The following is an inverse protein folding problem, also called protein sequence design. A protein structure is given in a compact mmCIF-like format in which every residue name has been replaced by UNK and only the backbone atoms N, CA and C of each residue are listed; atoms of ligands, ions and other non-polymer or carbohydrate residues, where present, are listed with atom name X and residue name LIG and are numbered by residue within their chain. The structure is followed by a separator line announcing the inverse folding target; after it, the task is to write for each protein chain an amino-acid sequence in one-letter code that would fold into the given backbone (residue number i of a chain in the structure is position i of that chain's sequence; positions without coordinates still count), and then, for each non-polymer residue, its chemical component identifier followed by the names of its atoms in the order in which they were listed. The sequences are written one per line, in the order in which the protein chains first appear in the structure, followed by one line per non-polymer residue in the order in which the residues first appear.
data_IF_153759510846
#
_entry.id   IF_153759510846
#
_cell.length_a   1.000
_cell.length_b   1.000
_cell.length_c   1.000
_cell.angle_alpha   90.00
_cell.angle_beta   90.00
_cell.angle_gamma   90.00
#
_symmetry.space_group_name_H-M   'P 1'
#
loop_
_entity.id
_entity.type
_entity.pdbx_description
1 polymer ?
#
# COMPACT_ATOMS: atom_id res chain seq x y z
N UNK A 1 -1.88 -41.80 10.67
CA UNK A 1 -2.15 -40.65 9.85
C UNK A 1 -2.89 -39.47 11.00
N UNK A 2 -2.65 -38.37 11.14
CA UNK A 2 -3.02 -37.13 12.06
C UNK A 2 -3.95 -36.71 11.63
N UNK A 3 -5.68 -37.07 12.07
CA UNK A 3 -6.70 -36.35 11.69
C UNK A 3 -6.90 -34.81 12.19
N UNK A 4 -6.68 -34.20 11.36
CA UNK A 4 -6.89 -32.36 11.43
C UNK A 4 -8.27 -31.96 12.41
N UNK A 5 -7.78 -31.22 13.04
CA UNK A 5 -9.43 -31.28 13.86
C UNK A 5 -10.62 -30.06 13.04
N UNK A 6 -10.93 -30.27 11.71
CA UNK A 6 -11.71 -29.59 11.31
C UNK A 6 -13.53 -29.82 11.35
N UNK A 7 -14.23 -28.69 11.33
CA UNK A 7 -15.51 -28.83 10.92
C UNK A 7 -15.55 -27.71 10.10
N UNK A 8 -16.80 -27.67 9.62
CA UNK A 8 -17.78 -26.61 8.91
C UNK A 8 -18.85 -25.84 9.49
N UNK A 9 -18.64 -24.37 9.79
CA UNK A 9 -19.35 -23.08 10.42
C UNK A 9 -20.90 -23.45 9.89
N UNK A 10 -21.97 -23.49 10.78
CA UNK A 10 -23.57 -23.57 10.59
C UNK A 10 -23.55 -22.72 9.30
N UNK A 11 -22.83 -21.58 8.89
CA UNK A 11 -23.39 -21.12 7.61
C UNK A 11 -22.83 -21.44 5.87
N UNK A 12 -22.17 -22.90 6.50
CA UNK A 12 -21.45 -23.64 5.63
C UNK A 12 -20.24 -23.06 4.34
N UNK A 13 -19.61 -21.98 5.29
CA UNK A 13 -18.61 -20.89 4.51
C UNK A 13 -17.66 -20.62 4.93
N UNK A 14 -17.11 -21.17 5.87
CA UNK A 14 -15.79 -21.30 6.70
C UNK A 14 -15.74 -22.59 7.33
N UNK A 15 -14.29 -23.03 7.34
CA UNK A 15 -13.74 -24.09 7.84
C UNK A 15 -12.93 -23.54 9.35
N UNK A 16 -13.61 -24.13 10.01
CA UNK A 16 -13.32 -23.61 11.49
C UNK A 16 -12.15 -24.93 12.42
N UNK A 17 -11.74 -24.54 13.33
CA UNK A 17 -11.14 -25.63 14.19
C UNK A 17 -12.20 -26.33 14.89
N UNK A 18 -12.22 -27.24 14.96
CA UNK A 18 -13.53 -28.38 15.52
C UNK A 18 -13.81 -28.44 17.03
N UNK A 19 -12.59 -28.52 17.87
CA UNK A 19 -12.59 -28.14 19.52
C UNK A 19 -13.08 -26.66 19.71
N UNK A 20 -13.01 -25.55 18.88
CA UNK A 20 -12.50 -24.43 19.42
C UNK A 20 -13.32 -23.52 18.33
N UNK A 21 -14.03 -23.86 17.91
CA UNK A 21 -14.72 -23.11 16.45
C UNK A 21 -13.87 -21.71 16.26
N UNK A 22 -13.00 -22.13 16.22
CA UNK A 22 -11.67 -20.71 15.79
C UNK A 22 -11.11 -21.19 13.84
N UNK A 23 -11.19 -19.91 13.15
CA UNK A 23 -10.54 -19.90 11.92
C UNK A 23 -9.17 -20.36 12.30
N UNK A 24 -8.83 -19.18 13.26
CA UNK A 24 -7.16 -19.59 13.65
C UNK A 24 -7.44 -19.86 15.79
N UNK A 25 -6.57 -21.17 15.84
CA UNK A 25 -6.64 -21.67 16.76
C UNK A 25 -5.42 -22.25 17.15
N UNK A 26 -4.80 -20.94 18.53
CA UNK A 26 -3.67 -21.18 18.72
C UNK A 26 -3.32 -22.66 20.05
N UNK A 27 -4.48 -23.11 20.11
CA UNK A 27 -4.32 -24.37 21.10
C UNK A 27 -4.31 -25.41 20.08
N UNK A 28 -4.61 -25.68 18.74
CA UNK A 28 -4.73 -26.58 18.47
C UNK A 28 -3.69 -26.84 17.17
N UNK A 29 -2.79 -25.26 16.89
CA UNK A 29 -2.34 -25.26 16.54
C UNK A 29 -2.65 -25.06 14.90
N UNK A 30 -3.59 -24.84 14.56
CA UNK A 30 -3.83 -24.49 13.07
C UNK A 30 -4.74 -23.01 13.03
N UNK A 31 -4.81 -22.89 11.21
CA UNK A 31 -4.72 -21.81 10.83
C UNK A 31 -5.73 -21.93 8.98
N UNK A 32 -6.70 -21.39 9.56
CA UNK A 32 -7.90 -21.68 8.30
C UNK A 32 -8.14 -20.38 7.24
N UNK A 33 -7.15 -19.35 8.11
CA UNK A 33 -7.71 -17.88 7.08
C UNK A 33 -7.40 -18.05 5.23
N UNK A 34 -6.35 -18.69 5.41
CA UNK A 34 -6.11 -18.66 4.12
C UNK A 34 -7.00 -19.52 3.37
N UNK A 35 -7.41 -20.62 3.95
CA UNK A 35 -8.44 -21.63 2.69
C UNK A 35 -9.96 -20.95 2.70
N UNK A 36 -10.39 -20.09 4.07
CA UNK A 36 -11.64 -19.10 4.10
C UNK A 36 -11.46 -18.31 3.27
N UNK A 37 -10.52 -17.36 2.72
CA UNK A 37 -10.12 -16.67 1.96
C UNK A 37 -10.18 -16.79 0.83
N UNK A 38 -9.22 -18.23 -0.06
CA UNK A 38 -9.68 -18.92 -0.74
C UNK A 38 -11.03 -19.21 -1.47
N UNK A 39 -11.95 -19.49 -0.04
CA UNK A 39 -13.64 -20.54 -0.66
C UNK A 39 -14.05 -19.33 -0.38
N UNK A 40 -14.01 -18.22 -0.16
CA UNK A 40 -14.76 -16.60 -0.31
C UNK A 40 -14.32 -16.17 -1.92
N UNK A 41 -13.45 -16.44 -2.46
CA UNK A 41 -13.20 -16.19 -3.63
C UNK A 41 -13.39 -16.65 -4.52
N UNK A 42 -13.65 -17.98 -4.77
CA UNK A 42 -14.04 -19.28 -5.58
C UNK A 42 -15.73 -19.09 -5.41
N UNK A 43 -16.36 -18.55 -4.45
CA UNK A 43 -17.74 -18.89 -4.47
C UNK A 43 -17.79 -17.72 -5.51
N UNK A 44 -17.17 -16.23 -5.62
CA UNK A 44 -17.83 -15.35 -6.91
C UNK A 44 -17.94 -16.38 -8.13
N UNK A 45 -16.90 -17.53 -8.47
CA UNK A 45 -16.77 -17.83 -10.05
C UNK A 45 -18.00 -18.89 -9.94
N UNK A 46 -18.65 -19.46 -8.91
CA UNK A 46 -19.67 -20.81 -9.43
C UNK A 46 -18.77 -21.95 -9.93
N UNK A 47 -17.04 -21.96 -9.42
CA UNK A 47 -16.11 -23.15 -9.85
C UNK A 47 -15.55 -22.88 -10.99
N UNK A 48 -16.05 -22.21 -11.70
CA UNK A 48 -15.29 -21.71 -13.54
C UNK A 48 -14.49 -20.19 -13.12
N UNK A 49 -13.24 -20.89 -12.92
CA UNK A 49 -12.74 -19.75 -12.52
C UNK A 49 -11.98 -19.27 -13.60
N UNK A 50 -12.01 -17.71 -14.08
CA UNK A 50 -11.12 -17.11 -16.05
C UNK A 50 -9.99 -17.51 -16.00
N UNK A 51 -9.75 -18.20 -17.50
CA UNK A 51 -8.23 -18.08 -17.06
C UNK A 51 -7.24 -16.99 -16.65
N UNK A 52 -5.77 -17.33 -16.30
CA UNK A 52 -5.28 -17.03 -15.32
C UNK A 52 -4.65 -15.52 -16.61
N UNK A 53 -3.81 -14.21 -15.81
CA UNK A 53 -3.61 -13.26 -16.54
C UNK A 53 -4.57 -12.28 -17.55
N UNK A 54 -6.19 -12.22 -16.92
CA UNK A 54 -7.16 -11.60 -17.64
C UNK A 54 -7.72 -10.70 -16.81
N UNK A 55 -7.21 -9.19 -17.40
CA UNK A 55 -7.24 -8.12 -17.06
C UNK A 55 -8.83 -7.74 -16.51
N UNK A 56 -9.46 -7.29 -15.80
CA UNK A 56 -10.52 -6.70 -15.69
C UNK A 56 -10.69 -5.33 -15.84
N UNK A 57 -11.51 -4.80 -16.73
CA UNK A 57 -11.21 -3.23 -17.25
C UNK A 57 -11.95 -2.14 -16.79
N UNK A 58 -13.34 -3.04 -16.11
CA UNK A 58 -14.15 -2.34 -15.09
C UNK A 58 -13.66 -2.35 -14.17
N UNK A 59 -12.76 -2.88 -13.40
CA UNK A 59 -12.16 -2.43 -12.30
C UNK A 59 -11.16 -1.45 -12.40
N UNK A 60 -10.31 -1.86 -13.22
CA UNK A 60 -9.21 -0.69 -13.77
C UNK A 60 -9.54 0.68 -14.23
N UNK A 61 -10.81 0.67 -13.89
CA UNK A 61 -11.69 2.12 -14.62
C UNK A 61 -12.20 2.72 -13.24
N UNK A 62 -12.44 1.73 -12.07
CA UNK A 62 -12.81 2.14 -10.41
C UNK A 62 -11.74 2.75 -9.78
N UNK A 63 -10.74 1.79 -10.02
CA UNK A 63 -9.74 2.08 -9.16
C UNK A 63 -8.90 3.09 -9.68
N UNK A 64 -9.04 3.45 -10.72
CA UNK A 64 -8.71 5.19 -11.49
C UNK A 64 -9.61 6.21 -11.01
N UNK A 65 -11.07 5.88 -10.77
CA UNK A 65 -11.78 6.76 -10.60
C UNK A 65 -11.45 6.90 -9.45
N UNK A 66 -11.35 6.48 -7.90
CA UNK A 66 -11.72 6.32 -6.81
C UNK A 66 -9.87 7.51 -6.90
N UNK A 67 -8.63 7.01 -7.46
CA UNK A 67 -7.45 7.67 -7.33
C UNK A 67 -8.16 9.14 -7.64
N UNK A 68 -8.69 9.26 -9.13
CA UNK A 68 -8.89 10.68 -9.67
C UNK A 68 -10.22 12.03 -8.67
N UNK A 69 -10.57 10.93 -7.47
CA UNK A 69 -11.33 11.53 -6.82
C UNK A 69 -11.04 12.22 -5.56
N UNK A 70 -10.10 11.38 -5.35
CA UNK A 70 -8.75 11.73 -4.45
C UNK A 70 -7.86 12.80 -4.52
N UNK A 71 -7.08 12.87 -5.58
CA UNK A 71 -6.70 13.93 -6.37
C UNK A 71 -7.65 15.37 -6.29
N UNK A 72 -8.99 15.32 -6.52
CA UNK A 72 -9.59 16.28 -6.72
C UNK A 72 -9.62 16.80 -5.15
N UNK A 73 -9.82 16.06 -4.18
CA UNK A 73 -9.83 16.50 -2.66
C UNK A 73 -8.57 17.16 -2.28
N UNK A 74 -7.66 15.96 -2.89
CA UNK A 74 -6.43 16.96 -2.40
C UNK A 74 -5.88 18.36 -2.79
N UNK A 75 -6.75 18.67 -4.37
CA UNK A 75 -6.11 19.79 -5.00
C UNK A 75 -7.12 21.24 -3.95
N UNK A 76 -8.29 20.38 -3.69
CA UNK A 76 -9.13 21.25 -2.45
C UNK A 76 -8.94 21.62 -1.33
N UNK A 77 -7.91 21.06 -0.95
CA UNK A 77 -7.12 21.36 0.29
C UNK A 77 -7.99 20.24 1.55
N UNK A 78 -8.69 19.27 1.02
CA UNK A 78 -10.00 17.86 1.70
C UNK A 78 -9.02 17.16 2.05
N UNK A 79 -8.02 16.95 2.68
CA UNK A 79 -7.03 15.90 2.69
C UNK A 79 -7.34 14.73 3.39
N UNK A 80 -8.18 14.75 4.45
CA UNK A 80 -8.93 13.55 5.17
C UNK A 80 -9.96 13.35 3.82
N UNK A 81 -10.85 13.42 3.25
CA UNK A 81 -11.67 12.53 2.21
C UNK A 81 -10.34 12.33 0.99
N UNK A 82 -9.34 12.62 0.76
CA UNK A 82 -8.01 12.33 0.15
C UNK A 82 -7.71 10.94 0.37
N UNK A 83 -7.55 11.42 1.31
CA UNK A 83 -6.46 9.96 1.97
C UNK A 83 -8.07 8.58 2.12
N UNK A 84 -8.97 8.79 2.23
CA UNK A 84 -10.21 7.45 2.20
C UNK A 84 -10.26 7.74 0.96
N UNK A 85 -10.53 8.47 -0.43
CA UNK A 85 -10.41 7.86 -1.33
C UNK A 85 -9.06 7.03 -1.85
N UNK A 86 -7.90 7.53 -1.55
CA UNK A 86 -7.04 6.75 -2.14
C UNK A 86 -7.05 5.68 -1.08
N UNK A 87 -7.53 5.24 -0.43
CA UNK A 87 -7.48 4.24 0.86
C UNK A 87 -7.99 3.06 -0.50
N UNK A 88 -9.95 3.73 -0.30
CA UNK A 88 -10.94 3.05 -1.32
C UNK A 88 -9.72 2.68 -2.71
N UNK A 89 -9.24 3.10 -3.49
CA UNK A 89 -8.44 2.49 -4.23
C UNK A 89 -7.21 1.51 -4.50
N UNK A 90 -6.62 1.60 -3.27
CA UNK A 90 -5.48 0.87 -2.65
C UNK A 90 -6.29 -0.55 -2.08
N UNK A 91 -7.59 -0.46 -1.29
CA UNK A 91 -7.88 -1.51 -1.42
C UNK A 91 -8.51 -2.39 -1.98
N UNK A 92 -9.36 -1.90 -3.10
CA UNK A 92 -9.66 -2.14 -4.43
C UNK A 92 -8.95 -3.11 -5.57
N UNK A 93 -7.21 -2.31 -5.20
CA UNK A 93 -6.58 -3.00 -6.38
C UNK A 93 -5.84 -4.14 -5.84
N UNK A 94 -5.44 -4.11 -4.74
CA UNK A 94 -4.89 -5.03 -3.52
C UNK A 94 -6.19 -6.44 -3.42
N UNK A 95 -7.61 -6.41 -3.58
CA UNK A 95 -8.48 -7.11 -3.35
C UNK A 95 -8.97 -7.38 -4.39
N UNK A 96 -7.85 -7.71 -5.54
CA UNK A 96 -8.31 -8.20 -6.84
C UNK A 96 -7.97 -10.39 -6.65
N UNK A 97 -8.96 -10.55 -7.41
CA UNK A 97 -8.63 -12.07 -7.96
C UNK A 97 -7.60 -12.66 -7.64
N UNK A 98 -7.01 -13.82 -7.44
CA UNK A 98 -5.96 -14.37 -7.85
C UNK A 98 -5.75 -14.66 -9.57
N UNK A 99 -7.01 -14.90 -10.46
CA UNK A 99 -6.84 -15.12 -11.66
C UNK A 99 -6.85 -13.81 -12.79
N UNK A 100 -7.00 -12.54 -12.13
CA UNK A 100 -6.94 -11.34 -12.65
C UNK A 100 -5.18 -11.58 -12.52
N UNK A 101 -4.20 -10.65 -13.39
CA UNK A 101 -2.81 -11.37 -13.64
C UNK A 101 -2.62 -10.57 -12.46
N UNK A 102 -1.52 -11.26 -11.95
CA UNK A 102 -1.21 -11.81 -10.33
C UNK A 102 -0.26 -10.13 -10.30
N UNK A 103 -0.79 -9.06 -9.80
CA UNK A 103 -0.29 -8.56 -8.62
C UNK A 103 1.00 -7.85 -8.20
N UNK A 104 1.68 -8.41 -9.62
CA UNK A 104 3.20 -7.25 -9.82
C UNK A 104 2.45 -6.49 -10.67
N UNK A 105 2.88 -6.07 -12.06
CA UNK A 105 2.66 -4.58 -12.82
C UNK A 105 1.90 -3.66 -12.92
N UNK A 106 0.78 -4.02 -13.13
CA UNK A 106 -0.30 -2.92 -13.05
C UNK A 106 -0.83 -2.71 -11.75
N UNK A 107 -0.46 -3.64 -10.78
CA UNK A 107 -1.22 -3.65 -9.28
C UNK A 107 -0.20 -2.52 -8.36
N UNK A 108 1.07 -3.15 -9.07
CA UNK A 108 2.42 -2.13 -8.37
C UNK A 108 2.17 -0.76 -8.98
N UNK A 109 2.06 -0.33 -10.15
CA UNK A 109 1.39 1.01 -10.49
C UNK A 109 0.49 1.77 -9.99
N UNK A 110 -0.55 0.91 -9.74
CA UNK A 110 -1.88 1.98 -9.00
C UNK A 110 -1.52 1.89 -8.17
N UNK A 111 -1.04 0.87 -7.19
CA UNK A 111 -1.24 0.81 -5.56
C UNK A 111 -0.02 1.51 -5.36
N UNK A 112 1.53 2.20 -6.30
CA UNK A 112 2.21 2.06 -5.79
C UNK A 112 1.55 4.16 -5.97
N UNK A 113 1.04 4.17 -7.03
CA UNK A 113 0.24 5.81 -7.20
C UNK A 113 -0.38 6.20 -6.23
N UNK A 114 -1.02 5.47 -5.76
CA UNK A 114 -2.37 6.16 -4.73
C UNK A 114 -1.76 6.27 -3.59
N UNK A 115 -0.37 5.33 -2.88
CA UNK A 115 0.13 5.24 -1.99
C UNK A 115 0.94 6.74 -1.82
N UNK A 116 1.45 6.87 -2.46
CA UNK A 116 2.27 8.12 -2.95
C UNK A 116 1.68 9.73 -2.80
N UNK A 117 0.17 9.20 -3.40
CA UNK A 117 -0.73 10.10 -3.15
C UNK A 117 -1.04 10.57 -1.49
N UNK A 118 -1.81 9.41 -1.16
CA UNK A 118 -1.98 8.96 0.11
C UNK A 118 -0.68 9.59 1.14
N UNK A 119 0.25 9.51 1.07
CA UNK A 119 1.42 9.82 1.58
C UNK A 119 1.63 11.08 1.82
N UNK A 120 1.51 11.94 0.37
CA UNK A 120 1.26 13.49 0.38
C UNK A 120 0.33 13.72 0.79
N UNK A 121 -0.95 13.60 0.98
CA UNK A 121 -2.12 14.16 2.49
C UNK A 121 -1.71 14.18 3.42
N UNK A 122 -1.23 12.60 3.94
CA UNK A 122 -0.50 12.61 5.08
C UNK A 122 0.43 13.86 5.37
N UNK A 123 0.99 13.82 4.92
CA UNK A 123 2.32 14.91 5.10
C UNK A 123 1.59 16.74 5.24
N UNK A 124 0.56 16.49 4.18
CA UNK A 124 -0.12 17.78 4.30
C UNK A 124 -0.77 18.19 5.99
N UNK A 125 -0.94 17.02 6.14
CA UNK A 125 -1.43 16.89 7.56
C UNK A 125 -1.01 17.04 8.94
N UNK A 126 0.45 16.82 8.60
CA UNK A 126 1.55 16.78 9.61
C UNK A 126 1.39 14.87 10.11
N UNK A 127 0.89 14.70 9.57
CA UNK A 127 0.87 12.64 9.64
C UNK A 127 1.81 12.14 9.10
N UNK A 128 2.86 12.60 10.20
CA UNK A 128 3.80 11.93 9.18
C UNK A 128 4.62 10.48 9.25
N UNK A 129 4.21 9.93 10.57
CA UNK A 129 4.76 8.28 10.30
C UNK A 129 4.23 7.59 9.27
N UNK A 130 2.50 7.74 8.95
CA UNK A 130 1.35 7.52 8.66
C UNK A 130 2.38 8.00 6.33
N UNK A 131 2.45 9.07 6.14
CA UNK A 131 3.37 9.04 5.31
C UNK A 131 4.57 8.47 5.24
N UNK A 132 5.28 8.25 6.27
CA UNK A 132 6.44 6.99 6.00
C UNK A 132 5.80 6.12 5.69
N UNK A 133 5.56 5.09 6.75
CA UNK A 133 4.57 4.36 6.06
C UNK A 133 4.14 3.52 4.53
N UNK A 134 3.21 4.85 4.13
CA UNK A 134 2.81 4.92 3.03
C UNK A 134 4.11 4.50 1.84
N UNK A 135 5.36 5.58 2.25
CA UNK A 135 6.19 5.89 1.15
C UNK A 135 7.28 4.94 1.17
N UNK A 136 7.02 4.16 2.18
CA UNK A 136 8.22 2.80 2.37
C UNK A 136 7.72 1.54 1.57
N UNK A 137 6.65 1.30 1.35
CA UNK A 137 5.46 0.86 0.86
C UNK A 137 5.65 1.09 -0.69
N UNK A 138 5.94 2.21 -1.01
CA UNK A 138 6.00 2.91 -2.51
C UNK A 138 7.81 2.33 -2.67
N UNK A 139 8.35 2.77 -1.81
CA UNK A 139 9.72 2.16 -2.35
C UNK A 139 10.03 0.83 -2.39
N UNK A 140 9.33 -0.19 -1.52
CA UNK A 140 9.18 -1.78 -1.83
C UNK A 140 8.61 -2.34 -2.83
N UNK A 141 7.87 -1.26 -3.17
CA UNK A 141 6.63 -1.75 -4.68
C UNK A 141 7.88 -1.46 -5.89
N UNK A 142 8.20 -0.26 -6.24
CA UNK A 142 8.47 0.56 -6.92
C UNK A 142 10.10 1.39 -6.73
N UNK A 143 10.75 0.74 -6.66
CA UNK A 143 12.65 1.00 -6.09
C UNK A 143 12.77 1.81 -7.12
N UNK A 144 12.86 1.68 -8.53
CA UNK A 144 13.16 2.74 -9.45
C UNK A 144 12.31 3.88 -9.74
N UNK A 145 11.58 4.46 -8.62
CA UNK A 145 10.62 5.51 -8.87
C UNK A 145 10.90 6.34 -7.76
N UNK A 146 11.12 7.48 -7.93
CA UNK A 146 12.13 8.19 -7.42
C UNK A 146 10.95 8.98 -6.82
N UNK A 147 9.40 9.33 -7.08
CA UNK A 147 8.70 10.00 -6.18
C UNK A 147 8.56 8.99 -5.22
N UNK A 148 8.68 7.92 -4.74
CA UNK A 148 8.03 7.25 -3.77
C UNK A 148 9.30 8.04 -2.81
N UNK A 149 10.86 7.73 -3.31
CA UNK A 149 11.90 8.26 -2.27
C UNK A 149 11.68 10.03 -1.92
N UNK A 150 11.12 10.82 -2.46
CA UNK A 150 10.81 11.94 -2.29
C UNK A 150 9.57 11.79 -1.26
N UNK A 151 8.54 11.18 -1.14
CA UNK A 151 7.80 11.19 -0.67
C UNK A 151 8.13 10.76 0.92
N UNK A 152 9.15 9.93 1.10
CA UNK A 152 10.16 9.14 1.91
C UNK A 152 11.07 10.26 2.92
N UNK A 153 11.83 10.92 1.75
CA UNK A 153 12.58 11.85 2.42
C UNK A 153 11.53 13.03 3.40
N UNK A 154 10.43 13.76 2.68
CA UNK A 154 9.44 14.39 3.05
C UNK A 154 8.89 14.07 4.48
N UNK A 155 8.73 12.85 4.05
CA UNK A 155 8.18 11.93 5.77
C UNK A 155 8.97 12.32 6.58
N UNK A 156 10.25 11.76 6.64
CA UNK A 156 11.48 11.84 7.55
C UNK A 156 11.67 13.00 7.72
N UNK A 157 11.67 14.52 7.35
CA UNK A 157 12.16 15.45 7.59
C UNK A 157 11.18 15.83 8.62
N UNK A 158 10.02 15.76 8.38
CA UNK A 158 8.94 15.67 9.29
C UNK A 158 8.92 14.92 10.41
N UNK A 159 9.46 13.98 10.69
CA UNK A 159 9.75 13.34 11.79
C UNK A 159 11.39 13.56 12.70
N UNK A 160 11.82 15.06 11.75
CA UNK A 160 13.08 15.78 12.47
C UNK A 160 14.41 14.46 12.26
N UNK A 161 14.28 13.36 11.60
CA UNK A 161 14.90 12.06 11.10
C UNK A 161 15.92 12.87 9.91
N UNK A 162 16.44 14.07 9.99
CA UNK A 162 17.03 14.60 8.34
C UNK A 162 18.20 13.58 8.00
N UNK A 163 19.28 12.95 8.44
CA UNK A 163 19.72 11.79 8.25
C UNK A 163 19.24 10.81 7.39
N UNK A 164 18.43 10.48 7.55
CA UNK A 164 17.79 9.10 6.90
C UNK A 164 17.05 9.75 5.58
N UNK A 165 16.14 10.93 5.83
CA UNK A 165 15.65 11.78 5.06
C UNK A 165 16.88 12.44 3.45
N UNK A 166 17.71 12.86 4.05
CA UNK A 166 18.77 12.97 3.32
C UNK A 166 19.56 11.38 2.44
N UNK A 167 19.72 10.76 2.96
CA UNK A 167 19.86 9.28 2.36
C UNK A 167 18.75 8.57 1.25
N UNK A 168 17.08 8.92 1.89
CA UNK A 168 16.36 8.64 0.98
C UNK A 168 16.07 9.47 -0.33
N UNK A 169 16.19 11.02 -0.24
CA UNK A 169 16.30 12.06 -1.38
C UNK A 169 17.71 11.11 -2.17
N UNK A 170 18.56 11.22 -1.88
CA UNK A 170 20.10 10.87 -2.21
C UNK A 170 19.75 9.78 -3.70
N UNK A 171 19.26 7.90 -2.99
CA UNK A 171 18.40 7.58 -2.88
C UNK A 171 17.97 7.96 -4.47
N UNK A 172 16.59 8.30 -4.39
CA UNK A 172 15.79 9.17 -5.31
C UNK A 172 16.07 9.34 -7.16
N UNK A 173 17.61 10.35 -6.66
CA UNK A 173 18.09 11.27 -7.23
C UNK A 173 18.92 9.82 -8.41
N UNK A 174 19.24 9.34 -7.54
CA UNK A 174 20.15 7.98 -7.98
C UNK A 174 19.24 7.67 -9.91
N UNK A 175 17.53 7.65 -9.47
CA UNK A 175 16.87 7.01 -10.33
C UNK A 175 16.32 8.26 -10.98
N UNK A 176 16.44 9.57 -10.94
CA UNK A 176 16.32 10.59 -11.72
C UNK A 176 17.53 11.70 -11.44
N UNK A 177 18.46 11.68 -12.13
CA UNK A 177 19.19 12.91 -11.45
C UNK A 177 19.25 14.15 -12.10
N UNK A 178 18.01 14.51 -13.04
CA UNK A 178 17.75 15.90 -13.43
C UNK A 178 16.64 16.48 -12.62
N UNK A 179 16.16 15.57 -11.13
CA UNK A 179 14.80 15.98 -11.22
C UNK A 179 15.46 16.99 -9.66
N UNK A 180 14.94 18.52 -10.68
CA UNK A 180 15.11 19.85 -9.41
C UNK A 180 14.14 19.72 -8.29
N UNK A 181 13.36 19.11 -7.73
CA UNK A 181 12.73 18.66 -6.47
C UNK A 181 13.09 18.04 -5.63
N UNK A 182 14.12 16.90 -6.21
CA UNK A 182 15.36 16.39 -5.50
C UNK A 182 16.07 17.54 -4.84
N UNK A 183 16.89 17.72 -5.73
CA UNK A 183 17.95 18.49 -5.83
C UNK A 183 17.88 19.71 -4.90
N UNK A 184 16.21 20.32 -4.67
CA UNK A 184 16.71 21.31 -3.81
C UNK A 184 15.99 20.55 -2.28
N UNK A 185 15.49 19.35 -2.33
CA UNK A 185 15.48 19.01 -1.08
C UNK A 185 16.83 18.56 -0.59
N UNK A 186 17.57 18.37 -1.03
CA UNK A 186 18.81 17.52 -0.73
C UNK A 186 19.52 18.92 -0.33
N UNK A 187 19.71 20.34 -1.05
CA UNK A 187 20.43 21.13 -0.45
C UNK A 187 19.61 21.71 0.34
N UNK A 188 18.01 22.01 0.40
CA UNK A 188 17.44 22.28 2.22
C UNK A 188 17.89 21.38 3.20
N UNK A 189 18.42 19.89 3.03
CA UNK A 189 18.67 19.31 4.46
C UNK A 189 19.71 19.36 4.69
N UNK A 190 20.97 19.95 3.79
CA UNK A 190 22.26 20.21 4.17
C UNK A 190 22.56 21.68 4.77
N UNK A 191 21.59 22.45 4.13
CA UNK A 191 21.71 23.27 4.98
C UNK A 191 20.90 23.75 6.03
N UNK A 192 20.16 22.92 6.18
CA UNK A 192 19.73 22.44 7.75
C UNK A 192 20.44 22.28 9.18
N UNK A 193 21.71 21.21 8.29
CA UNK A 193 22.47 20.49 9.08
C UNK A 193 23.51 21.91 9.11
N UNK A 194 23.87 22.65 8.59
CA UNK A 194 24.95 23.93 8.39
C UNK A 194 24.36 24.53 9.35
N UNK A 195 22.95 24.81 9.08
CA UNK A 195 21.84 26.24 10.23
C UNK A 195 22.27 25.24 11.78
N UNK A 196 22.48 24.43 12.09
CA UNK A 196 21.94 23.62 13.04
C UNK A 196 20.61 23.00 13.61
N UNK A 197 20.21 23.14 12.94
CA UNK A 197 18.45 22.30 12.72
C UNK A 197 17.87 21.54 12.95
N UNK A 198 19.12 20.18 12.80
CA UNK A 198 19.36 19.01 12.69
C UNK A 198 20.54 18.52 13.60
N UNK A 199 20.23 17.44 14.28
CA UNK A 199 21.64 17.08 14.86
C UNK A 199 21.93 15.78 14.18
N UNK A 200 23.41 15.14 14.85
CA UNK A 200 24.08 14.57 14.18
C UNK A 200 23.61 12.74 14.73
#
# INVERSE_FOLDING_TARGET
MEVLPIQIASNKEQILCRPHAQAVCTICDVDWSEHNALAATLKSTNGDTPPPNVTNPIRNQQVNRLREEGNKHFKAGKYEEAIRFYSMAIDMSWSRPLWEPMAFQFIREEVTTALSNRAAAYTARGQYVDALVDSEMCTRLRRDWQKGWFRKGKALVGLNRAKEALEAFELGRQFDPESEELRKAIEEVKAGFERGEYYE
#
